data_IF_201321214235
#
_entry.id   IF_201321214235
#
_cell.length_a   1.000
_cell.length_b   1.000
_cell.length_c   1.000
_cell.angle_alpha   90.00
_cell.angle_beta   90.00
_cell.angle_gamma   90.00
#
_symmetry.space_group_name_H-M   'P 1'
#
loop_
_entity.id
_entity.type
_entity.pdbx_description
1 polymer ?
#
# COMPACT_ATOMS: atom_id res chain seq x y z
N UNK A 1 17.35 26.96 -6.53
CA UNK A 1 16.27 25.99 -7.13
C UNK A 1 16.41 25.20 -7.88
N UNK A 2 17.33 24.89 -8.50
CA UNK A 2 17.53 23.28 -9.54
C UNK A 2 18.21 21.85 -8.45
N UNK A 3 18.29 22.12 -7.50
CA UNK A 3 18.47 20.82 -6.67
C UNK A 3 17.08 21.00 -5.98
N UNK A 4 16.47 21.54 -5.96
CA UNK A 4 14.84 20.78 -4.77
C UNK A 4 14.01 20.51 -6.17
N UNK A 5 14.19 20.94 -7.18
CA UNK A 5 13.57 20.56 -8.24
C UNK A 5 13.77 19.33 -8.79
N UNK A 6 14.95 19.02 -9.01
CA UNK A 6 15.36 17.73 -8.68
C UNK A 6 15.35 16.66 -7.99
N UNK A 7 15.42 16.75 -7.00
CA UNK A 7 14.62 16.05 -5.85
C UNK A 7 13.55 15.45 -5.82
N UNK A 8 12.66 16.60 -6.23
CA UNK A 8 11.25 16.62 -5.69
C UNK A 8 10.54 15.69 -7.28
N UNK A 9 11.27 15.83 -8.27
CA UNK A 9 11.25 15.15 -9.90
C UNK A 9 11.47 13.36 -9.16
N UNK A 10 12.89 14.02 -8.77
CA UNK A 10 13.01 11.83 -8.65
C UNK A 10 12.28 11.38 -7.35
N UNK A 11 11.24 12.11 -6.59
CA UNK A 11 10.09 11.29 -5.98
C UNK A 11 9.43 11.04 -6.43
N UNK A 12 8.86 12.05 -7.22
CA UNK A 12 7.63 12.04 -8.00
C UNK A 12 7.78 10.20 -8.88
N UNK A 13 8.76 10.23 -9.96
CA UNK A 13 9.37 9.34 -10.63
C UNK A 13 8.93 7.86 -9.91
N UNK A 14 9.96 7.77 -8.63
CA UNK A 14 9.77 6.58 -7.47
C UNK A 14 8.55 6.61 -7.49
N UNK A 15 7.35 7.38 -6.84
CA UNK A 15 6.10 6.76 -6.70
C UNK A 15 5.34 6.42 -7.83
N UNK A 16 5.84 6.94 -9.13
CA UNK A 16 5.22 6.29 -10.38
C UNK A 16 5.39 4.99 -10.53
N UNK A 17 7.09 4.20 -10.32
CA UNK A 17 7.33 3.30 -10.28
C UNK A 17 6.69 2.42 -9.41
N UNK A 18 6.82 2.42 -8.20
CA UNK A 18 6.16 2.03 -7.23
C UNK A 18 4.53 1.83 -7.47
N UNK A 19 4.03 2.32 -8.00
CA UNK A 19 2.73 2.40 -8.19
C UNK A 19 2.74 0.99 -9.34
N UNK A 20 3.42 1.32 -10.53
CA UNK A 20 3.86 0.40 -11.59
C UNK A 20 3.72 -0.86 -10.85
N UNK A 21 4.46 -1.16 -10.37
CA UNK A 21 4.90 -2.40 -9.92
C UNK A 21 3.88 -3.01 -8.68
N UNK A 22 2.84 -1.97 -8.17
CA UNK A 22 1.84 -2.80 -7.30
C UNK A 22 0.54 -3.17 -8.37
N UNK A 23 0.36 -2.07 -9.59
CA UNK A 23 -0.44 -2.77 -10.46
C UNK A 23 0.19 -3.61 -11.37
N UNK A 24 1.13 -4.41 -11.37
CA UNK A 24 1.72 -5.22 -12.15
C UNK A 24 1.16 -6.46 -10.80
N UNK A 25 1.40 -6.64 -9.88
CA UNK A 25 1.14 -7.66 -9.21
C UNK A 25 -0.29 -7.53 -8.85
N UNK A 26 -1.48 -6.19 -8.43
CA UNK A 26 -2.51 -6.76 -8.90
C UNK A 26 -3.10 -7.11 -10.30
N UNK A 27 -2.98 -7.15 -11.02
CA UNK A 27 -3.55 -7.24 -12.42
C UNK A 27 -2.99 -8.98 -12.84
N UNK A 28 -2.11 -9.23 -11.94
CA UNK A 28 -0.87 -10.72 -12.23
C UNK A 28 -2.55 -11.68 -11.07
N UNK A 29 -2.69 -11.02 -10.09
CA UNK A 29 -3.56 -11.37 -9.16
C UNK A 29 -4.92 -11.82 -9.83
N UNK A 30 -5.42 -10.80 -10.35
CA UNK A 30 -6.52 -10.78 -11.45
C UNK A 30 -6.62 -11.82 -12.50
N UNK A 31 -5.59 -11.72 -13.66
CA UNK A 31 -5.72 -12.51 -15.13
C UNK A 31 -5.19 -14.13 -14.68
N UNK A 32 -4.21 -14.19 -13.65
CA UNK A 32 -3.69 -15.54 -13.26
C UNK A 32 -4.41 -16.29 -12.06
N UNK A 33 -5.34 -15.85 -11.52
CA UNK A 33 -5.16 -16.86 -9.97
C UNK A 33 -7.13 -16.65 -9.92
N UNK A 34 -8.03 -15.10 -9.62
CA UNK A 34 -9.09 -15.16 -9.98
C UNK A 34 -9.92 -15.71 -10.89
N UNK A 35 -9.35 -14.59 -11.73
CA UNK A 35 -10.47 -14.90 -13.22
C UNK A 35 -10.77 -16.26 -13.83
N UNK A 36 -9.41 -16.64 -13.87
CA UNK A 36 -9.65 -18.28 -14.57
C UNK A 36 -10.39 -19.04 -13.87
N UNK A 37 -10.61 -19.15 -12.34
CA UNK A 37 -11.72 -19.65 -11.55
C UNK A 37 -12.43 -19.09 -11.12
N UNK A 38 -13.29 -17.93 -11.99
CA UNK A 38 -14.57 -17.40 -11.86
C UNK A 38 -14.80 -17.24 -10.40
N UNK A 39 -13.77 -16.41 -9.67
CA UNK A 39 -13.94 -16.17 -8.40
C UNK A 39 -14.23 -14.88 -8.48
N UNK A 40 -15.24 -14.04 -7.71
CA UNK A 40 -15.72 -12.71 -7.70
C UNK A 40 -14.85 -11.75 -6.77
N UNK A 41 -14.65 -10.41 -6.99
CA UNK A 41 -14.27 -9.74 -5.70
C UNK A 41 -15.21 -8.68 -5.31
N UNK A 42 -14.93 -7.87 -4.57
CA UNK A 42 -15.40 -6.32 -4.55
C UNK A 42 -14.65 -5.67 -5.27
N UNK A 43 -15.70 -4.37 -5.13
CA UNK A 43 -14.64 -3.54 -6.05
C UNK A 43 -15.32 -2.92 -7.55
N UNK A 44 -14.64 -1.83 -8.54
CA UNK A 44 -15.10 -1.70 -9.58
C UNK A 44 -14.76 -2.63 -9.98
N UNK A 45 -13.74 -3.51 -10.22
CA UNK A 45 -12.75 -4.69 -11.05
C UNK A 45 -13.86 -5.65 -10.69
N UNK A 46 -14.44 -5.86 -9.56
CA UNK A 46 -15.48 -6.98 -9.24
C UNK A 46 -16.67 -6.45 -9.87
N UNK A 47 -17.16 -5.51 -10.15
CA UNK A 47 -18.46 -5.47 -10.82
C UNK A 47 -18.05 -5.79 -12.33
N UNK A 48 -17.25 -5.30 -13.04
CA UNK A 48 -16.68 -5.53 -14.01
C UNK A 48 -16.22 -7.07 -14.76
N UNK A 49 -15.70 -7.66 -13.39
CA UNK A 49 -15.64 -8.97 -13.18
C UNK A 49 -17.16 -9.51 -13.59
N UNK A 50 -18.45 -9.16 -13.14
CA UNK A 50 -19.49 -9.67 -13.12
C UNK A 50 -20.42 -9.25 -14.59
N UNK A 51 -20.13 -7.95 -14.63
CA UNK A 51 -20.90 -7.71 -16.10
C UNK A 51 -19.75 -8.87 -17.21
N UNK A 52 -18.77 -9.13 -16.89
CA UNK A 52 -17.96 -10.03 -18.13
C UNK A 52 -18.54 -11.12 -18.07
N UNK A 53 -18.92 -11.89 -16.94
CA UNK A 53 -19.44 -13.16 -17.00
C UNK A 53 -21.04 -13.38 -17.42
N UNK A 54 -21.88 -12.27 -16.90
CA UNK A 54 -23.07 -11.83 -17.89
C UNK A 54 -22.75 -11.37 -19.12
N UNK A 55 -22.79 -10.38 -19.64
CA UNK A 55 -22.59 -9.86 -20.74
C UNK A 55 -21.28 -10.62 -22.00
N UNK A 56 -20.22 -10.70 -21.28
CA UNK A 56 -19.10 -11.21 -22.14
C UNK A 56 -18.24 -10.08 -22.71
N UNK A 57 -18.55 -8.26 -22.38
CA UNK A 57 -17.89 -7.43 -22.14
C UNK A 57 -16.79 -7.63 -21.17
N UNK A 58 -15.48 -6.99 -22.33
CA UNK A 58 -13.98 -7.68 -21.44
C UNK A 58 -14.03 -6.75 -19.89
N UNK A 59 -13.32 -6.96 -19.71
CA UNK A 59 -13.58 -6.89 -17.86
C UNK A 59 -12.51 -5.04 -17.75
N UNK A 60 -11.59 -4.96 -19.19
CA UNK A 60 -11.10 -3.90 -19.12
C UNK A 60 -11.74 -2.61 -19.70
N UNK A 61 -13.32 -2.60 -20.03
CA UNK A 61 -13.94 -1.70 -20.75
C UNK A 61 -15.02 -1.47 -19.71
N UNK A 62 -15.63 -2.31 -18.82
CA UNK A 62 -16.23 -2.19 -17.93
C UNK A 62 -15.89 -1.37 -16.57
N UNK A 63 -14.46 -1.50 -16.58
CA UNK A 63 -13.75 -0.97 -15.85
C UNK A 63 -13.01 0.36 -16.29
N UNK A 64 -12.46 0.78 -17.09
CA UNK A 64 -12.60 1.80 -17.72
C UNK A 64 -13.75 3.06 -17.42
N UNK A 65 -14.66 2.65 -17.98
CA UNK A 65 -16.12 3.78 -17.94
C UNK A 65 -16.56 3.37 -16.66
N UNK A 66 -16.66 2.69 -15.63
CA UNK A 66 -17.11 2.70 -14.28
C UNK A 66 -16.19 3.83 -13.19
N UNK A 67 -14.84 3.37 -13.88
CA UNK A 67 -14.18 4.85 -13.34
C UNK A 67 -14.10 6.16 -13.35
N UNK A 68 -14.09 6.18 -14.86
CA UNK A 68 -14.34 7.35 -15.64
C UNK A 68 -14.97 8.51 -14.72
N UNK A 69 -16.19 7.85 -14.04
CA UNK A 69 -17.44 8.41 -13.62
C UNK A 69 -16.95 8.43 -12.01
N UNK A 70 -16.22 7.03 -11.52
CA UNK A 70 -15.71 7.82 -9.59
C UNK A 70 -14.80 9.19 -9.99
N UNK A 71 -13.44 9.25 -10.78
CA UNK A 71 -12.60 10.15 -11.46
C UNK A 71 -13.06 11.87 -11.73
N UNK A 72 -14.44 11.35 -11.73
CA UNK A 72 -15.36 13.08 -11.29
C UNK A 72 -15.17 13.25 -10.12
N UNK A 73 -15.43 12.67 -9.09
CA UNK A 73 -16.16 12.71 -8.02
C UNK A 73 -14.75 13.12 -7.28
N UNK A 74 -13.54 12.10 -7.49
CA UNK A 74 -12.18 12.62 -6.89
C UNK A 74 -11.81 13.80 -7.03
N UNK A 75 -11.70 14.26 -8.73
CA UNK A 75 -11.45 15.25 -9.03
C UNK A 75 -11.69 16.50 -7.75
N UNK A 76 -12.95 16.46 -7.07
CA UNK A 76 -13.50 17.82 -6.57
C UNK A 76 -13.37 17.29 -4.71
N UNK A 77 -13.14 16.14 -4.46
CA UNK A 77 -12.92 16.42 -3.24
C UNK A 77 -11.53 15.88 -2.57
N UNK A 78 -10.63 15.13 -3.35
CA UNK A 78 -9.03 14.57 -3.01
C UNK A 78 -8.28 15.53 -3.57
N UNK A 79 -8.20 16.30 -4.46
CA UNK A 79 -7.69 17.54 -5.57
C UNK A 79 -6.77 16.89 -6.33
N UNK A 80 -5.96 17.68 -7.03
CA UNK A 80 -5.27 17.54 -8.13
C UNK A 80 -4.16 16.38 -7.71
N UNK A 81 -3.28 16.46 -7.12
CA UNK A 81 -2.13 15.43 -7.11
C UNK A 81 -2.93 14.08 -6.89
N UNK A 82 -3.34 13.98 -6.10
CA UNK A 82 -4.02 12.58 -6.01
C UNK A 82 -5.00 12.30 -7.29
N UNK A 83 -5.39 12.93 -7.58
CA UNK A 83 -6.21 12.45 -9.15
C UNK A 83 -5.45 12.25 -9.91
N UNK A 84 -4.34 13.10 -10.26
CA UNK A 84 -3.54 12.57 -11.45
C UNK A 84 -2.63 11.23 -11.16
N UNK A 85 -2.27 10.82 -9.83
CA UNK A 85 -2.08 9.15 -9.83
C UNK A 85 -2.43 8.45 -10.03
N UNK A 86 -3.91 8.83 -9.29
CA UNK A 86 -5.06 7.54 -9.87
C UNK A 86 -5.52 8.05 -11.15
N UNK A 87 -5.34 8.83 -12.23
CA UNK A 87 -6.10 8.71 -13.43
C UNK A 87 -4.73 7.77 -14.03
N UNK A 88 -3.67 8.27 -13.60
CA UNK A 88 -2.07 7.10 -14.11
C UNK A 88 -2.67 5.84 -13.82
N UNK A 89 -2.99 5.71 -12.76
CA UNK A 89 -3.13 4.11 -12.17
C UNK A 89 -4.65 3.34 -12.71
N UNK A 90 -5.64 4.42 -13.30
CA UNK A 90 -6.42 3.62 -14.13
C UNK A 90 -6.27 2.97 -15.44
N UNK A 91 -5.29 4.04 -15.80
CA UNK A 91 -4.93 3.98 -17.20
C UNK A 91 -4.08 2.51 -17.18
N UNK A 92 -2.89 2.62 -16.44
CA UNK A 92 -2.02 1.84 -16.27
C UNK A 92 -2.85 0.31 -15.89
N UNK A 93 -3.56 -0.08 -14.90
CA UNK A 93 -4.05 -1.02 -14.75
C UNK A 93 -5.05 -1.41 -15.65
N UNK A 94 -5.65 -0.68 -16.61
CA UNK A 94 -6.30 -1.20 -17.89
C UNK A 94 -5.64 -1.88 -18.82
N UNK A 95 -4.57 -1.27 -19.09
CA UNK A 95 -3.80 -2.20 -19.95
C UNK A 95 -2.91 -3.08 -19.58
N UNK A 96 -2.69 -3.25 -18.32
CA UNK A 96 -1.98 -4.17 -17.56
C UNK A 96 -2.86 -5.64 -17.60
N UNK A 97 -4.44 -5.29 -17.25
CA UNK A 97 -5.16 -6.38 -17.44
C UNK A 97 -5.65 -6.93 -18.78
N UNK A 98 -5.52 -6.10 -19.81
CA UNK A 98 -5.60 -6.06 -21.03
C UNK A 98 -4.17 -7.31 -21.27
N UNK A 99 -3.23 -6.72 -21.02
CA UNK A 99 -2.00 -7.18 -21.34
C UNK A 99 -1.98 -8.79 -20.64
N UNK A 100 -2.05 -9.01 -19.35
CA UNK A 100 -1.77 -9.89 -19.06
C UNK A 100 -3.24 -11.05 -19.54
N UNK A 101 -3.99 -10.36 -19.33
CA UNK A 101 -5.51 -11.46 -20.21
C UNK A 101 -4.60 -11.80 -21.64
N UNK A 102 -4.24 -11.34 -22.51
CA UNK A 102 -4.27 -11.56 -23.76
C UNK A 102 -2.80 -12.41 -23.70
N UNK A 103 -1.81 -12.20 -22.83
CA UNK A 103 -0.51 -13.43 -22.50
C UNK A 103 -1.10 -14.71 -22.35
N UNK A 104 -2.07 -14.84 -20.93
CA UNK A 104 -2.02 -15.96 -20.60
C UNK A 104 -3.30 -16.18 -21.42
N UNK A 105 -4.26 -15.95 -22.40
CA UNK A 105 -5.18 -16.81 -22.85
C UNK A 105 -4.11 -17.91 -23.84
N UNK A 106 -5.17 -19.14 -23.65
CA UNK A 106 -5.06 -20.55 -24.34
C UNK A 106 -5.49 -19.96 -25.99
N UNK A 107 -4.80 -20.74 -27.17
CA UNK A 107 -5.48 -20.71 -28.25
C UNK A 107 -6.97 -20.79 -28.39
N UNK A 108 -8.08 -21.53 -27.02
CA UNK A 108 -9.05 -21.62 -27.19
C UNK A 108 -9.89 -20.39 -26.63
N UNK A 109 -9.42 -18.89 -26.36
CA UNK A 109 -9.62 -18.33 -26.00
C UNK A 109 -10.11 -18.45 -24.66
N UNK A 110 -9.73 -19.33 -23.79
CA UNK A 110 -9.93 -19.57 -22.36
C UNK A 110 -8.74 -19.18 -21.28
N UNK A 111 -9.01 -18.78 -20.03
CA UNK A 111 -7.39 -18.68 -19.08
C UNK A 111 -7.23 -19.64 -18.61
N UNK A 112 -6.23 -20.62 -18.24
CA UNK A 112 -5.78 -21.44 -17.93
C UNK A 112 -5.97 -21.41 -16.17
N UNK A 113 -6.26 -22.36 -15.48
CA UNK A 113 -6.01 -22.73 -14.21
C UNK A 113 -4.48 -23.17 -13.62
N UNK A 114 -3.71 -22.04 -13.53
CA UNK A 114 -2.19 -22.55 -13.23
C UNK A 114 -1.98 -23.20 -12.32
N UNK A 115 -3.59 -23.68 -11.03
CA UNK A 115 -2.79 -24.40 -9.81
C UNK A 115 -3.72 -25.74 -10.31
N UNK A 116 -4.25 -25.95 -11.11
CA UNK A 116 -4.82 -26.61 -11.63
C UNK A 116 -6.27 -26.68 -11.10
N UNK A 117 -7.27 -27.69 -11.60
CA UNK A 117 -8.95 -27.70 -11.57
C UNK A 117 -9.14 -28.05 -9.96
N UNK A 118 -10.24 -27.58 -8.88
CA UNK A 118 -10.48 -27.74 -7.81
C UNK A 118 -9.58 -26.72 -7.03
N UNK A 119 -8.67 -26.00 -7.42
CA UNK A 119 -7.71 -25.21 -5.93
C UNK A 119 -8.30 -23.86 -5.84
N UNK A 120 -9.70 -23.85 -6.11
CA UNK A 120 -10.26 -22.29 -5.88
C UNK A 120 -9.99 -21.38 -4.94
N UNK A 121 -9.73 -22.55 -3.66
CA UNK A 121 -9.05 -21.96 -2.41
C UNK A 121 -7.98 -21.31 -2.40
N UNK A 122 -6.71 -22.26 -2.82
CA UNK A 122 -5.30 -21.32 -3.11
C UNK A 122 -5.43 -20.54 -4.22
N UNK A 123 -6.53 -20.67 -5.13
CA UNK A 123 -6.15 -19.51 -6.05
C UNK A 123 -6.85 -17.86 -5.86
N UNK A 124 -8.04 -18.57 -4.08
CA UNK A 124 -8.25 -17.25 -3.81
C UNK A 124 -7.01 -16.76 -2.66
N UNK A 125 -6.04 -16.98 -1.91
CA UNK A 125 -5.10 -16.99 -1.40
C UNK A 125 -4.43 -16.24 -2.26
N UNK A 126 -3.54 -16.92 -3.22
CA UNK A 126 -2.39 -16.45 -3.56
C UNK A 126 -2.75 -14.76 -4.68
N UNK A 127 -4.51 -15.24 -5.21
CA UNK A 127 -4.80 -14.10 -5.54
C UNK A 127 -4.74 -13.07 -5.12
N UNK A 128 -5.48 -12.80 -3.53
CA UNK A 128 -5.72 -11.81 -2.94
C UNK A 128 -4.84 -10.94 -2.26
N UNK A 129 -3.58 -12.12 -1.81
CA UNK A 129 -2.18 -11.70 -1.59
C UNK A 129 -1.80 -10.76 -2.96
N UNK A 130 -1.77 -11.09 -3.60
CA UNK A 130 -0.88 -10.57 -5.06
C UNK A 130 -1.79 -9.16 -5.13
N UNK A 131 -2.94 -9.36 -4.93
CA UNK A 131 -4.12 -8.11 -4.67
C UNK A 131 -3.63 -7.00 -3.95
N UNK A 132 -4.28 -7.58 -1.93
CA UNK A 132 -3.60 -6.76 -1.29
C UNK A 132 -2.49 -5.95 -1.06
N UNK A 133 -1.48 -6.82 -1.63
CA UNK A 133 0.28 -6.24 -1.84
C UNK A 133 -0.15 -4.98 -2.56
N UNK A 134 -0.50 -5.28 -3.87
CA UNK A 134 -0.35 -4.45 -5.08
C UNK A 134 -1.52 -2.93 -5.00
N UNK A 135 -2.48 -3.37 -3.89
CA UNK A 135 -3.50 -1.79 -3.72
C UNK A 135 -2.67 -1.26 -2.49
N UNK A 136 -2.06 -1.92 -1.69
CA UNK A 136 -1.10 -1.67 -0.53
C UNK A 136 0.08 -0.54 -0.99
N UNK A 137 0.44 -1.13 -2.18
CA UNK A 137 1.98 -0.20 -2.38
C UNK A 137 0.99 1.24 -3.33
N UNK A 138 -0.01 0.65 -3.69
CA UNK A 138 -0.67 2.23 -4.84
C UNK A 138 -0.97 3.48 -3.61
N UNK A 139 -1.64 2.43 -2.37
CA UNK A 139 -2.31 3.38 -1.48
C UNK A 139 -0.89 4.29 -0.45
N UNK A 140 0.20 3.67 -0.16
CA UNK A 140 1.48 4.26 0.27
C UNK A 140 2.31 4.88 -0.42
N UNK A 141 1.81 5.72 -1.55
CA UNK A 141 2.35 6.40 -2.95
C UNK A 141 1.24 7.27 -3.39
N UNK A 142 0.04 7.34 -2.26
CA UNK A 142 -1.17 8.40 -2.47
C UNK A 142 -1.60 8.53 -3.80
N UNK A 143 -1.49 6.94 -4.44
CA UNK A 143 -2.56 6.42 -5.87
C UNK A 143 -3.75 5.81 -4.96
N UNK A 144 -4.50 5.47 -6.05
CA UNK A 144 -5.97 4.42 -6.23
C UNK A 144 -5.91 3.90 -7.31
N UNK A 145 -6.83 2.55 -7.06
CA UNK A 145 -6.86 1.95 -8.57
C UNK A 145 -8.26 2.22 -9.26
N UNK A 146 -8.80 3.53 -8.29
CA UNK A 146 -10.17 3.96 -8.46
C UNK A 146 -11.34 3.20 -7.95
N UNK A 147 -12.39 3.74 -8.14
CA UNK A 147 -14.01 2.87 -7.93
C UNK A 147 -13.97 3.29 -6.21
N UNK A 148 -14.15 2.03 -5.79
CA UNK A 148 -14.48 1.88 -4.07
C UNK A 148 -13.03 2.59 -3.50
N UNK A 149 -12.15 2.43 -4.40
CA UNK A 149 -10.59 2.78 -3.53
C UNK A 149 -11.23 4.66 -3.22
N UNK A 150 -12.05 4.75 -4.15
CA UNK A 150 -12.22 6.58 -4.03
C UNK A 150 -12.69 6.84 -2.79
N UNK A 151 -14.04 6.39 -3.00
CA UNK A 151 -15.10 6.02 -1.76
C UNK A 151 -13.92 5.86 -0.39
N UNK A 152 -13.40 5.21 -0.09
CA UNK A 152 -12.68 4.66 1.21
C UNK A 152 -12.08 5.85 1.52
N UNK A 153 -10.80 6.15 0.70
CA UNK A 153 -10.11 7.83 0.70
C UNK A 153 -10.96 8.65 0.96
N UNK A 154 -12.13 8.99 0.66
CA UNK A 154 -12.64 10.03 0.98
C UNK A 154 -12.93 10.00 1.99
N UNK A 155 -13.41 8.84 2.45
CA UNK A 155 -14.64 8.73 3.80
C UNK A 155 -13.05 8.81 5.18
N UNK A 156 -11.59 8.21 4.51
CA UNK A 156 -10.91 8.18 5.72
C UNK A 156 -10.25 9.52 5.82
N UNK A 157 -10.61 10.59 4.55
CA UNK A 157 -10.16 12.16 5.38
C UNK A 157 -10.74 12.63 5.86
N UNK A 158 -11.95 12.05 6.10
CA UNK A 158 -13.22 12.78 7.05
C UNK A 158 -13.38 12.17 8.60
N UNK A 159 -12.81 10.42 8.41
CA UNK A 159 -13.17 9.63 9.57
C UNK A 159 -11.87 9.32 9.27
N UNK A 160 -11.56 8.67 11.15
CA UNK A 160 -10.63 7.41 11.58
C UNK A 160 -10.80 6.51 10.88
N UNK A 161 -10.93 5.77 10.18
CA UNK A 161 -10.69 4.25 9.71
C UNK A 161 -9.65 3.88 8.69
N UNK A 162 -9.40 3.07 8.91
CA UNK A 162 -8.01 2.39 7.98
C UNK A 162 -8.90 2.41 6.41
N UNK A 163 -8.02 2.45 5.38
CA UNK A 163 -8.24 2.37 4.36
C UNK A 163 -8.96 0.99 3.94
N UNK A 164 -8.24 -0.18 4.23
CA UNK A 164 -8.53 -1.73 4.26
C UNK A 164 -10.30 -1.90 5.39
N UNK A 165 -10.51 -1.85 6.28
CA UNK A 165 -11.45 -1.49 6.65
C UNK A 165 -12.77 -0.89 5.58
N UNK A 166 -12.70 0.30 4.95
CA UNK A 166 -13.74 1.19 4.39
C UNK A 166 -13.91 0.15 3.26
N UNK A 167 -12.97 0.10 2.24
CA UNK A 167 -12.56 -1.03 1.05
C UNK A 167 -13.76 -2.22 1.44
N UNK A 168 -13.62 -3.06 2.76
CA UNK A 168 -14.36 -4.12 2.95
C UNK A 168 -15.79 -4.02 3.55
N UNK A 169 -16.44 -2.93 4.18
CA UNK A 169 -18.09 -2.31 4.16
C UNK A 169 -17.96 -2.30 2.63
N UNK A 170 -17.42 -1.31 1.65
CA UNK A 170 -17.71 -1.23 0.59
C UNK A 170 -18.12 -2.62 -0.20
N UNK A 171 -17.15 -3.37 -0.30
CA UNK A 171 -17.46 -4.44 -0.93
C UNK A 171 -18.27 -5.51 -0.81
N UNK A 172 -18.08 -6.16 0.72
CA UNK A 172 -19.28 -6.76 1.68
C UNK A 172 -20.77 -6.53 1.02
N UNK A 173 -21.19 -5.69 0.32
CA UNK A 173 -22.60 -5.14 -0.52
C UNK A 173 -22.27 -5.65 -1.92
N UNK A 174 -21.28 -5.22 -3.17
CA UNK A 174 -21.06 -5.94 -3.60
C UNK A 174 -21.22 -7.43 -4.00
N UNK A 175 -19.85 -8.56 -3.01
CA UNK A 175 -20.15 -9.47 -3.38
C UNK A 175 -21.11 -10.11 -2.95
N UNK A 176 -22.26 -9.57 -1.78
CA UNK A 176 -23.02 -10.64 -1.49
C UNK A 176 -24.10 -9.86 -2.72
N UNK A 177 -23.76 -9.28 -3.36
CA UNK A 177 -25.20 -9.04 -4.62
C UNK A 177 -24.68 -9.84 -5.66
N UNK A 178 -23.72 -10.64 -5.54
CA UNK A 178 -23.40 -11.61 -6.72
C UNK A 178 -24.18 -12.80 -6.17
N UNK A 179 -24.79 -13.02 -5.35
CA UNK A 179 -25.49 -14.47 -4.89
C UNK A 179 -26.84 -13.74 -5.84
N UNK A 180 -27.73 -13.46 -6.32
CA UNK A 180 -28.74 -13.09 -6.60
C UNK A 180 -28.87 -12.79 -8.11
N UNK A 181 -27.05 -12.83 -8.87
CA UNK A 181 -27.05 -12.75 -10.43
C UNK A 181 -26.29 -14.24 -10.66
N UNK A 182 -25.69 -15.10 -10.00
CA UNK A 182 -25.32 -16.53 -9.99
C UNK A 182 -25.85 -17.40 -9.29
N UNK A 183 -26.98 -17.16 -8.05
CA UNK A 183 -27.32 -18.49 -7.48
C UNK A 183 -25.97 -19.34 -7.44
N UNK A 184 -25.01 -19.05 -6.80
CA UNK A 184 -24.19 -20.08 -6.51
C UNK A 184 -23.43 -19.67 -4.98
N UNK A 185 -23.54 -20.66 -3.96
CA UNK A 185 -23.10 -19.92 -2.89
C UNK A 185 -21.50 -19.60 -2.79
N UNK A 186 -20.91 -20.76 -3.63
CA UNK A 186 -18.95 -21.22 -3.31
C UNK A 186 -18.90 -19.76 -4.17
N UNK A 187 -18.81 -19.15 -4.69
CA UNK A 187 -18.65 -18.09 -5.13
C UNK A 187 -18.87 -16.62 -4.23
N UNK A 188 -19.85 -16.57 -3.71
CA UNK A 188 -19.59 -15.41 -2.74
C UNK A 188 -18.70 -16.40 -1.50
N UNK A 189 -18.61 -17.06 -1.00
CA UNK A 189 -17.90 -17.35 -0.18
C UNK A 189 -16.38 -16.98 -0.52
N UNK A 190 -16.08 -18.35 -1.78
CA UNK A 190 -14.86 -17.15 -2.09
C UNK A 190 -14.27 -16.15 -2.20
N UNK A 191 -15.63 -14.74 -2.59
CA UNK A 191 -15.35 -13.77 -2.45
C UNK A 191 -15.17 -13.29 -1.16
N UNK A 192 -15.97 -13.24 -0.05
CA UNK A 192 -15.79 -13.02 1.07
C UNK A 192 -14.25 -13.46 1.48
N UNK A 193 -13.72 -14.91 1.16
CA UNK A 193 -12.11 -15.33 1.38
C UNK A 193 -11.12 -14.16 0.83
N UNK A 194 -11.33 -13.60 -0.58
CA UNK A 194 -10.70 -12.83 -0.41
C UNK A 194 -10.80 -11.52 -0.40
N UNK A 195 -11.84 -10.59 0.33
CA UNK A 195 -12.05 -10.24 0.59
C UNK A 195 -11.14 -9.45 1.79
N UNK A 196 -11.17 -10.89 2.41
CA UNK A 196 -10.88 -10.72 3.84
C UNK A 196 -9.49 -10.83 3.95
N UNK A 197 -8.55 -11.30 3.20
CA UNK A 197 -7.61 -11.78 2.81
C UNK A 197 -6.60 -10.59 2.64
N UNK A 198 -7.18 -9.88 1.50
CA UNK A 198 -6.81 -8.30 0.45
C UNK A 198 -7.06 -7.30 1.80
N UNK A 199 -7.83 -7.29 2.38
CA UNK A 199 -7.69 -6.28 3.26
C UNK A 199 -6.84 -6.08 4.48
N UNK A 200 -6.28 -7.59 5.19
CA UNK A 200 -5.60 -7.46 6.06
C UNK A 200 -3.89 -7.59 5.59
N UNK A 201 -3.90 -7.97 4.49
CA UNK A 201 -2.42 -7.80 3.18
C UNK A 201 -2.34 -5.84 2.89
N UNK A 202 -3.29 -5.13 2.74
CA UNK A 202 -3.81 -3.65 2.71
C UNK A 202 -3.25 -3.21 3.72
N UNK A 203 -3.74 -3.17 4.87
CA UNK A 203 -3.81 -2.84 6.13
C UNK A 203 -2.18 -2.88 6.47
N UNK A 204 -1.65 -4.31 6.67
CA UNK A 204 0.03 -4.81 6.70
C UNK A 204 0.87 -4.23 5.93
N UNK A 205 0.78 -3.99 4.50
CA UNK A 205 1.60 -3.00 3.93
C UNK A 205 1.38 -1.50 4.23
N UNK A 206 0.21 -0.92 3.99
CA UNK A 206 0.21 0.57 5.13
C UNK A 206 1.01 0.43 6.11
N UNK A 207 0.65 0.14 7.15
CA UNK A 207 1.18 -0.05 8.55
C UNK A 207 2.89 -0.18 8.35
N UNK A 208 3.22 -1.50 7.69
CA UNK A 208 4.55 -1.58 7.47
C UNK A 208 5.49 0.27 6.90
N UNK A 209 4.86 0.08 5.91
CA UNK A 209 5.72 1.69 5.53
C UNK A 209 5.47 2.77 5.98
N UNK A 210 4.24 2.79 7.26
CA UNK A 210 4.43 4.40 7.95
C UNK A 210 4.91 4.16 9.46
N UNK A 211 5.49 2.84 9.45
CA UNK A 211 6.16 2.48 10.95
C UNK A 211 7.26 3.47 10.96
N UNK A 212 7.48 4.45 12.34
CA UNK A 212 8.26 5.04 13.14
C UNK A 212 9.33 4.27 13.99
N UNK A 213 10.53 4.74 14.27
CA UNK A 213 11.40 3.93 15.01
C UNK A 213 12.01 4.46 16.10
N UNK A 214 11.73 4.33 17.32
CA UNK A 214 12.90 5.58 18.40
C UNK A 214 14.30 4.74 18.68
N UNK A 215 15.34 5.73 18.60
CA UNK A 215 16.73 5.33 18.97
C UNK A 215 16.87 5.67 19.82
N UNK A 216 17.21 5.22 20.82
CA UNK A 216 18.51 5.42 22.42
C UNK A 216 20.04 4.80 22.06
N UNK A 217 20.63 5.57 21.84
CA UNK A 217 22.42 5.48 21.68
C UNK A 217 23.18 5.72 22.74
N UNK A 218 23.87 5.26 22.71
CA UNK A 218 24.57 5.40 24.21
C UNK A 218 26.57 5.15 23.97
N UNK A 219 26.83 6.34 23.55
CA UNK A 219 28.13 6.57 23.20
C UNK A 219 28.65 7.86 23.93
N UNK A 220 30.12 7.28 24.05
CA UNK A 220 31.10 8.87 24.40
C UNK A 220 31.26 9.85 23.06
N UNK A 221 30.91 9.04 21.86
CA UNK A 221 31.42 10.16 20.79
C UNK A 221 29.65 10.76 20.41
N UNK A 222 28.58 11.28 21.31
CA UNK A 222 27.76 11.47 21.32
C UNK A 222 27.44 12.81 19.99
N UNK A 223 28.36 13.45 20.36
CA UNK A 223 28.05 15.32 19.32
C UNK A 223 28.54 14.52 17.52
N UNK A 224 29.39 13.28 17.69
CA UNK A 224 29.92 12.79 16.39
C UNK A 224 28.91 12.45 15.28
N UNK A 225 27.91 11.52 16.45
CA UNK A 225 26.62 10.69 15.94
C UNK A 225 25.58 11.93 15.78
N UNK A 226 25.44 12.94 17.17
CA UNK A 226 24.48 13.65 16.64
C UNK A 226 24.57 14.61 15.46
N UNK A 227 25.40 15.26 14.98
CA UNK A 227 26.07 15.68 13.62
C UNK A 227 25.79 14.85 12.41
N UNK A 228 26.26 13.66 12.61
CA UNK A 228 26.16 12.80 10.99
C UNK A 228 24.47 12.55 11.31
N UNK A 229 23.97 12.34 12.11
CA UNK A 229 22.29 11.62 11.61
C UNK A 229 21.82 12.84 11.11
N UNK A 230 21.72 13.94 11.80
CA UNK A 230 21.11 15.44 11.56
C UNK A 230 21.63 15.72 9.92
N UNK A 231 23.25 15.75 9.83
CA UNK A 231 23.39 16.25 7.87
C UNK A 231 23.54 15.04 7.57
N UNK A 232 23.23 13.75 7.72
CA UNK A 232 23.46 12.79 6.57
C UNK A 232 22.01 12.05 6.26
N UNK A 233 21.05 12.28 7.13
CA UNK A 233 19.54 11.60 7.65
C UNK A 233 18.54 12.26 7.51
N UNK A 234 19.25 13.52 7.54
CA UNK A 234 18.11 14.73 7.76
C UNK A 234 17.13 14.18 9.23
N UNK A 235 17.52 14.04 10.28
CA UNK A 235 16.72 13.31 11.18
C UNK A 235 16.97 14.88 12.51
N UNK A 236 15.97 14.92 13.14
CA UNK A 236 16.22 15.69 14.61
C UNK A 236 17.05 14.59 15.78
N UNK A 237 17.67 15.41 16.17
CA UNK A 237 18.46 14.40 17.50
C UNK A 237 18.29 15.34 18.55
N UNK A 238 17.41 14.72 20.04
CA UNK A 238 17.78 15.68 20.98
C UNK A 238 18.86 14.60 22.10
N UNK A 239 19.52 15.35 22.57
CA UNK A 239 20.38 14.83 23.85
C UNK A 239 19.61 14.39 25.04
N UNK A 240 19.62 13.76 25.57
CA UNK A 240 19.25 13.57 27.13
C UNK A 240 20.64 13.35 27.94
N UNK A 241 20.55 13.93 29.37
CA UNK A 241 21.88 14.06 30.10
C UNK A 241 21.31 12.46 31.06
N UNK A 242 22.15 11.32 31.26
CA UNK A 242 21.90 10.74 32.18
C UNK A 242 23.07 10.61 32.99
N UNK A 243 23.05 9.56 34.02
CA UNK A 243 24.20 9.08 34.70
C UNK A 243 24.20 7.54 34.76
N UNK A 244 25.14 7.06 34.44
CA UNK A 244 24.94 5.54 34.76
C UNK A 244 25.43 5.44 35.86
N UNK A 245 24.61 4.35 36.72
CA UNK A 245 24.48 3.56 37.79
C UNK A 245 25.48 2.98 38.14
N UNK A 246 26.50 2.28 37.42
CA UNK A 246 27.75 1.75 38.06
C UNK A 246 28.58 2.56 37.93
N UNK A 247 29.38 2.99 37.01
CA UNK A 247 30.48 3.79 36.88
C UNK A 247 30.01 5.56 37.87
N UNK A 248 28.92 5.55 37.97
CA UNK A 248 28.61 6.76 38.67
C UNK A 248 29.19 8.22 37.71
N UNK A 249 29.20 7.76 36.55
CA UNK A 249 29.54 9.23 35.19
C UNK A 249 28.31 9.34 34.53
N UNK A 250 28.65 10.71 34.15
CA UNK A 250 27.59 11.15 33.10
C UNK A 250 27.55 10.87 31.83
N UNK A 251 26.70 10.57 31.14
CA UNK A 251 26.34 9.96 29.66
C UNK A 251 25.45 10.63 29.38
N UNK A 252 25.59 10.95 27.69
CA UNK A 252 24.60 11.82 27.29
C UNK A 252 24.08 10.88 26.29
N UNK A 253 22.31 10.30 26.20
CA UNK A 253 22.18 9.51 25.56
C UNK A 253 21.33 10.14 24.37
N UNK A 254 21.75 10.45 23.45
CA UNK A 254 21.34 10.74 21.46
C UNK A 254 19.73 9.48 21.26
N UNK A 255 18.76 10.52 22.06
CA UNK A 255 17.60 9.91 21.09
C UNK A 255 17.01 10.36 19.53
N UNK A 256 16.57 9.72 18.87
CA UNK A 256 16.29 9.79 16.97
C UNK A 256 14.56 9.03 16.93
N UNK A 257 14.04 9.87 16.46
CA UNK A 257 12.97 9.37 15.99
C UNK A 257 12.88 9.67 14.24
N UNK A 258 13.02 8.24 14.17
CA UNK A 258 13.28 8.10 12.27
C UNK A 258 11.80 7.16 11.55
N UNK A 259 11.65 7.28 10.47
CA UNK A 259 11.07 5.95 9.83
C UNK A 259 11.54 4.51 9.49
N UNK A 260 11.11 3.77 9.92
CA UNK A 260 11.72 1.84 9.65
C UNK A 260 12.74 1.85 8.83
N UNK A 261 12.07 2.72 7.98
CA UNK A 261 13.19 2.70 6.49
C UNK A 261 14.68 3.08 6.16
N UNK A 262 14.49 4.03 7.55
CA UNK A 262 15.93 4.93 7.63
C UNK A 262 17.40 3.98 8.61
N UNK A 263 16.55 3.01 9.49
CA UNK A 263 16.97 2.59 10.49
C UNK A 263 18.72 1.76 10.26
N UNK A 264 18.33 1.11 9.09
CA UNK A 264 19.93 0.54 8.14
C UNK A 264 21.00 1.57 8.45
N UNK A 265 20.58 2.93 7.87
CA UNK A 265 21.01 4.03 7.87
C UNK A 265 22.02 4.43 9.26
N UNK A 266 21.11 4.72 10.14
CA UNK A 266 21.47 5.31 11.53
C UNK A 266 22.25 4.11 11.68
N UNK A 267 22.13 2.45 11.89
CA UNK A 267 23.14 1.62 12.45
C UNK A 267 23.90 1.42 11.77
N UNK A 268 24.74 1.79 10.78
CA UNK A 268 25.67 1.75 9.40
C UNK A 268 26.55 3.29 10.17
N UNK A 269 25.62 4.49 10.07
CA UNK A 269 26.52 5.76 10.80
C UNK A 269 26.74 5.61 11.83
N UNK A 270 26.13 4.89 13.36
CA UNK A 270 26.56 5.22 14.35
C UNK A 270 27.84 4.09 14.59
N UNK A 271 27.77 3.13 13.80
CA UNK A 271 28.75 1.70 14.31
C UNK A 271 30.26 2.31 13.42
N UNK A 272 29.97 3.12 12.43
CA UNK A 272 31.28 3.71 11.76
C UNK A 272 32.54 4.60 12.45
N UNK A 273 30.80 5.36 13.65
CA UNK A 273 31.48 6.50 13.97
C UNK A 273 31.98 6.24 15.67
N UNK A 274 31.24 5.14 16.24
CA UNK A 274 31.84 4.14 17.18
C UNK A 274 31.10 2.71 17.34
N UNK A 275 32.31 1.97 17.10
CA UNK A 275 31.78 0.67 16.78
C UNK A 275 31.38 0.14 18.29
N UNK A 276 31.60 0.31 19.70
CA UNK A 276 31.37 0.32 20.69
C UNK A 276 30.18 0.73 20.91
N UNK A 277 29.35 1.16 20.20
CA UNK A 277 28.23 2.30 20.95
C UNK A 277 27.20 0.71 20.81
N UNK A 278 26.20 1.31 22.04
CA UNK A 278 25.19 0.54 22.74
C UNK A 278 24.24 1.23 22.02
N UNK A 279 23.31 0.66 21.26
CA UNK A 279 22.01 1.11 20.70
C UNK A 279 21.03 0.13 20.95
N UNK A 280 19.70 1.00 21.66
CA UNK A 280 18.51 0.09 21.71
C UNK A 280 17.52 1.03 20.75
N UNK A 281 16.32 -0.23 19.59
CA UNK A 281 15.76 0.71 18.97
C UNK A 281 14.13 -0.47 19.38
N UNK A 282 13.44 1.16 19.51
CA UNK A 282 11.45 0.65 19.85
C UNK A 282 10.95 0.95 18.67
N UNK A 283 9.67 0.39 18.63
CA UNK A 283 9.30 0.44 17.64
C UNK A 283 7.68 1.93 18.58
N UNK A 284 7.92 2.83 17.64
CA UNK A 284 6.72 3.48 17.95
C UNK A 284 5.66 3.75 17.14
N UNK A 285 4.30 3.31 17.93
CA UNK A 285 2.97 3.42 17.42
C UNK A 285 2.53 4.58 16.12
N UNK A 286 2.88 5.59 16.69
CA UNK A 286 2.84 7.05 16.00
C UNK A 286 3.61 7.97 16.37
N UNK A 287 3.76 8.65 15.65
CA UNK A 287 5.26 9.98 15.34
C UNK A 287 4.64 10.98 14.86
N UNK A 288 4.16 12.08 15.02
CA UNK A 288 3.40 13.02 15.11
C UNK A 288 3.91 14.25 14.75
N UNK A 289 4.03 15.25 13.98
CA UNK A 289 4.58 16.61 13.44
C UNK A 289 5.67 16.93 12.61
N UNK A 290 6.96 17.41 12.57
CA UNK A 290 7.29 18.03 11.45
C UNK A 290 8.34 16.86 10.74
N UNK A 291 8.32 16.82 9.86
CA UNK A 291 9.27 15.42 9.72
C UNK A 291 8.53 14.16 9.26
N UNK A 292 6.82 13.96 9.94
CA UNK A 292 6.49 13.02 10.35
C UNK A 292 4.66 13.16 9.97
N UNK A 293 3.44 12.15 9.97
CA UNK A 293 2.62 12.33 9.88
C UNK A 293 1.54 13.90 10.42
N UNK A 294 1.00 14.26 9.72
CA UNK A 294 0.23 15.40 10.64
C UNK A 294 -1.10 15.09 11.32
N UNK A 295 -0.74 15.68 12.54
CA UNK A 295 -2.42 15.26 13.36
C UNK A 295 -3.30 15.58 13.03
N UNK A 296 -4.58 14.89 12.34
CA UNK A 296 -6.13 14.58 12.00
C UNK A 296 -6.52 15.16 13.12
N UNK A 297 -6.80 16.81 13.82
CA UNK A 297 -7.38 17.35 14.93
C UNK A 297 -8.77 17.88 14.21
N UNK A 298 -9.84 17.04 14.76
CA UNK A 298 -10.91 17.49 14.75
C UNK A 298 -11.49 18.77 14.69
#
# INVERSE_FOLDING_TARGET
MDQILKIKLGREVKDYLAITFGLICYALGWAAFLLPYQITTGGVTGISAIIYYVTGIEIQVSYFIINAVFLGFALKILGPKFSLKTIYAIFMLTFLLWLFQALLKNPNGTLPQLLGPGQEFMACVVGAGLLGFGIGIVFCNNGSTGGTDIIAWIINKYKDVTLGRMMMYCEIVIISSCYFIFHDWKRVLFGFCVLFIMSIVIDYVINSSRQSVQFLIFSRKHDEIAEGITKQIDRGVTLLDGTGWYSKQGIKVVVVLAKKSQSLDIFRLVKDIDPNAFISQSNVVGVYGEGFDKLKIK
#
